data_IF_938183294876
#
_entry.id   IF_938183294876
#
_cell.length_a   1.000
_cell.length_b   1.000
_cell.length_c   1.000
_cell.angle_alpha   90.00
_cell.angle_beta   90.00
_cell.angle_gamma   90.00
#
_symmetry.space_group_name_H-M   'P 1'
#
loop_
_entity.id
_entity.type
_entity.pdbx_description
1 polymer ?
#
# COMPACT_ATOMS: atom_id res chain seq x y z
N UNK A 1 -10.75 20.73 4.22
CA UNK A 1 -9.78 19.97 3.96
C UNK A 1 -10.66 18.46 3.49
N UNK A 2 -10.06 17.89 2.68
CA UNK A 2 -10.87 16.73 1.93
C UNK A 2 -10.30 15.26 2.55
N UNK A 3 -10.79 14.68 2.98
CA UNK A 3 -10.02 13.28 2.93
C UNK A 3 -10.67 12.20 1.91
N UNK A 4 -10.15 11.12 1.52
CA UNK A 4 -10.20 10.26 0.59
C UNK A 4 -9.86 8.75 1.83
N UNK A 5 -10.32 7.64 1.51
CA UNK A 5 -9.92 6.73 1.79
C UNK A 5 -10.15 5.74 0.57
N UNK A 6 -8.60 5.16 1.11
CA UNK A 6 -8.00 4.02 0.19
C UNK A 6 -7.87 2.84 0.19
N UNK A 7 -8.67 2.61 1.55
CA UNK A 7 -8.34 1.35 1.74
C UNK A 7 -10.20 0.40 1.83
N UNK A 8 -9.45 -0.97 0.93
CA UNK A 8 -10.36 -1.61 1.67
C UNK A 8 -11.03 -2.40 2.60
N UNK A 9 -12.03 -2.90 3.18
CA UNK A 9 -12.42 -2.99 4.89
C UNK A 9 -12.13 -4.83 4.83
N UNK A 10 -11.25 -5.03 5.69
CA UNK A 10 -11.29 -5.87 5.77
C UNK A 10 -12.46 -6.93 6.60
N UNK A 11 -12.82 -8.26 5.93
CA UNK A 11 -13.87 -9.02 6.48
C UNK A 11 -13.51 -10.68 6.53
N UNK A 12 -14.09 -11.23 7.28
CA UNK A 12 -14.14 -12.91 7.16
C UNK A 12 -14.25 -13.16 5.52
N UNK A 13 -13.23 -14.10 5.36
CA UNK A 13 -13.44 -14.54 3.94
C UNK A 13 -13.11 -13.34 2.64
N UNK A 14 -12.73 -12.63 3.11
CA UNK A 14 -12.66 -11.44 1.58
C UNK A 14 -11.22 -11.88 0.33
N UNK A 15 -11.29 -11.86 -0.97
CA UNK A 15 -10.81 -12.34 -1.61
C UNK A 15 -9.34 -12.04 -1.14
N UNK A 16 -8.53 -13.46 -1.24
CA UNK A 16 -6.90 -12.77 -1.30
C UNK A 16 -6.10 -13.63 -2.32
N UNK A 17 -5.05 -13.15 -2.60
CA UNK A 17 -4.14 -13.77 -3.37
C UNK A 17 -4.29 -14.99 -3.82
N UNK A 18 -4.20 -16.03 -4.75
CA UNK A 18 -3.90 -17.26 -4.69
C UNK A 18 -2.66 -17.91 -4.01
N UNK A 19 -3.09 -18.73 -3.41
CA UNK A 19 -1.99 -19.35 -2.32
C UNK A 19 -2.03 -18.91 -1.05
N UNK A 20 -2.35 -17.54 -0.50
CA UNK A 20 -2.34 -16.50 0.58
C UNK A 20 -3.40 -17.21 1.22
N UNK A 21 -2.28 -17.21 3.06
CA UNK A 21 -3.54 -17.53 3.99
C UNK A 21 -4.37 -16.55 3.99
N UNK A 22 -5.82 -17.16 4.55
CA UNK A 22 -7.13 -16.42 4.28
C UNK A 22 -7.42 -15.73 5.20
N UNK A 23 -7.89 -14.68 5.60
CA UNK A 23 -8.65 -13.49 6.55
C UNK A 23 -9.47 -14.18 7.01
N UNK A 24 -9.57 -14.17 8.49
CA UNK A 24 -10.36 -14.88 9.33
C UNK A 24 -10.23 -13.99 10.77
N UNK A 25 -11.94 -13.47 10.61
CA UNK A 25 -12.16 -12.50 11.71
C UNK A 25 -13.54 -13.76 12.77
N UNK A 26 -12.95 -13.81 13.76
CA UNK A 26 -13.76 -14.71 14.54
C UNK A 26 -13.80 -13.69 16.10
N UNK A 27 -15.39 -14.14 16.06
CA UNK A 27 -15.87 -13.17 17.37
C UNK A 27 -15.14 -14.25 19.26
N UNK A 28 -14.73 -13.99 19.74
CA UNK A 28 -13.56 -15.44 20.69
C UNK A 28 -14.59 -14.44 22.15
N UNK A 29 -14.83 -12.80 22.32
CA UNK A 29 -15.80 -12.87 23.27
C UNK A 29 -16.94 -12.21 23.20
N UNK A 30 -18.12 -12.62 23.57
CA UNK A 30 -19.61 -11.76 23.36
C UNK A 30 -19.70 -11.03 24.59
N UNK A 31 -20.86 -9.68 24.45
CA UNK A 31 -21.43 -8.86 25.13
C UNK A 31 -21.94 -9.75 26.20
N UNK A 32 -22.78 -10.50 25.95
CA UNK A 32 -23.74 -11.80 26.96
C UNK A 32 -23.04 -12.45 27.77
N UNK A 33 -21.59 -13.04 27.50
CA UNK A 33 -20.81 -14.10 28.05
C UNK A 33 -20.17 -13.00 29.34
N UNK A 34 -19.62 -12.60 28.22
CA UNK A 34 -18.52 -11.81 28.74
C UNK A 34 -18.09 -10.40 29.42
N UNK A 35 -19.19 -9.63 28.72
CA UNK A 35 -19.42 -8.23 29.33
C UNK A 35 -18.74 -7.19 28.24
N UNK A 36 -18.15 -7.42 27.20
CA UNK A 36 -17.34 -6.90 25.74
C UNK A 36 -17.55 -7.91 25.09
N UNK A 37 -16.82 -7.62 23.82
CA UNK A 37 -16.68 -8.17 22.26
C UNK A 37 -15.44 -7.54 21.87
N UNK A 38 -14.65 -8.72 21.96
CA UNK A 38 -13.56 -9.12 21.12
C UNK A 38 -13.47 -9.77 19.87
N UNK A 39 -12.69 -9.77 19.05
CA UNK A 39 -12.26 -10.75 17.72
C UNK A 39 -11.15 -10.94 17.89
N UNK A 40 -10.46 -12.01 17.56
CA UNK A 40 -9.36 -12.80 16.89
C UNK A 40 -9.27 -12.38 14.90
N UNK A 41 -8.15 -11.89 14.50
CA UNK A 41 -7.97 -11.34 13.83
C UNK A 41 -6.70 -12.02 13.07
N UNK A 42 -7.29 -13.23 12.12
CA UNK A 42 -5.68 -14.08 11.51
C UNK A 42 -5.44 -13.96 10.23
N UNK A 43 -4.49 -13.29 9.31
CA UNK A 43 -4.47 -12.73 7.94
C UNK A 43 -2.83 -13.10 7.79
N UNK A 44 -2.60 -12.73 5.81
CA UNK A 44 -1.34 -12.17 5.45
C UNK A 44 -0.92 -11.51 6.06
N UNK A 45 0.20 -10.96 6.14
CA UNK A 45 0.83 -9.76 5.84
C UNK A 45 0.28 -8.77 4.63
N UNK A 46 -0.02 -9.18 3.43
CA UNK A 46 -0.31 -9.12 2.07
C UNK A 46 -1.83 -9.07 1.62
N UNK A 47 -2.30 -9.15 3.07
CA UNK A 47 -3.82 -8.59 2.86
C UNK A 47 -4.82 -7.75 2.97
N UNK A 48 -6.17 -7.14 2.02
CA UNK A 48 -6.05 -6.39 1.54
C UNK A 48 -5.53 -5.21 0.93
N UNK A 49 -5.49 -3.59 1.37
CA UNK A 49 -5.02 -2.60 0.86
C UNK A 49 -3.52 -2.76 2.19
N UNK A 50 -2.35 -2.86 1.34
CA UNK A 50 -0.96 -3.23 2.55
C UNK A 50 -0.12 -2.90 1.38
N UNK A 51 1.40 -2.21 2.18
CA UNK A 51 2.62 -2.17 1.85
C UNK A 51 3.30 -3.02 1.78
N UNK A 52 4.14 -3.06 0.57
CA UNK A 52 5.42 -4.37 0.28
C UNK A 52 6.81 -3.64 1.02
N UNK A 53 7.44 -4.38 1.71
CA UNK A 53 8.84 -3.65 2.00
C UNK A 53 9.68 -4.38 0.79
N UNK A 54 10.92 -4.31 0.39
CA UNK A 54 12.12 -4.81 -0.19
C UNK A 54 12.23 -6.25 -0.02
N UNK A 55 12.17 -6.71 1.66
CA UNK A 55 12.35 -8.09 1.87
C UNK A 55 11.88 -9.17 1.40
N UNK A 56 10.08 -8.78 0.85
CA UNK A 56 9.14 -9.34 0.27
C UNK A 56 9.66 -10.16 -0.78
N UNK A 57 10.48 -9.74 -1.79
CA UNK A 57 11.04 -9.97 -3.15
C UNK A 57 12.55 -10.62 -3.00
N UNK A 58 13.21 -9.72 -2.26
CA UNK A 58 14.10 -9.54 -2.17
C UNK A 58 15.01 -10.29 -1.44
N UNK A 59 15.97 -11.08 -0.90
CA UNK A 59 16.99 -11.53 0.46
C UNK A 59 17.80 -10.71 0.70
N UNK A 60 17.75 -10.76 1.94
CA UNK A 60 18.51 -9.21 2.77
C UNK A 60 18.28 -7.73 2.46
N UNK A 61 16.86 -7.29 1.75
CA UNK A 61 16.23 -6.47 1.63
C UNK A 61 16.22 -5.59 2.73
N UNK A 62 15.13 -4.55 2.81
CA UNK A 62 14.79 -3.85 4.40
C UNK A 62 13.71 -4.56 4.61
N UNK A 63 12.94 -4.85 5.69
CA UNK A 63 11.79 -4.98 7.01
C UNK A 63 11.19 -3.84 6.85
N UNK A 64 10.25 -4.13 7.09
CA UNK A 64 9.56 -2.42 7.05
C UNK A 64 9.60 -1.98 8.10
N UNK A 65 9.98 -3.01 9.54
CA UNK A 65 10.66 -2.14 10.72
C UNK A 65 12.03 -1.79 10.85
N UNK A 66 12.58 -1.19 9.57
CA UNK A 66 13.63 -0.51 9.15
C UNK A 66 13.54 0.43 8.07
N UNK A 67 12.56 0.70 7.30
CA UNK A 67 11.84 1.57 6.25
C UNK A 67 11.80 2.67 7.11
N UNK A 68 12.08 3.88 6.75
CA UNK A 68 12.06 4.89 7.98
C UNK A 68 10.54 5.65 7.51
N UNK A 69 9.56 6.22 8.39
CA UNK A 69 8.35 6.83 8.59
C UNK A 69 8.08 7.88 7.26
N UNK A 70 9.21 8.56 6.45
CA UNK A 70 9.23 9.47 6.21
C UNK A 70 8.69 8.90 4.07
N UNK A 71 9.17 7.31 4.03
CA UNK A 71 8.73 6.74 3.05
C UNK A 71 7.26 6.24 2.92
N UNK A 72 6.71 6.05 4.16
CA UNK A 72 5.33 5.59 4.28
C UNK A 72 4.74 6.81 3.91
N UNK A 73 4.53 8.03 3.96
CA UNK A 73 4.08 9.22 3.85
C UNK A 73 4.53 10.24 3.18
N UNK A 74 3.98 10.87 2.51
CA UNK A 74 4.23 12.32 1.69
C UNK A 74 3.75 13.06 0.49
N UNK A 75 4.05 14.07 0.08
CA UNK A 75 3.31 14.53 -1.27
C UNK A 75 3.32 13.21 -2.12
N UNK A 76 2.05 13.34 -2.97
CA UNK A 76 1.79 12.25 -3.68
C UNK A 76 1.41 12.68 -4.96
N UNK A 77 0.89 12.58 -6.04
CA UNK A 77 0.24 12.39 -7.14
C UNK A 77 -0.64 11.03 -8.16
N UNK A 78 -1.85 11.20 -8.30
CA UNK A 78 -1.76 10.17 -9.14
C UNK A 78 -1.59 10.47 -10.75
N UNK A 79 -1.03 9.71 -11.63
CA UNK A 79 -0.14 9.85 -12.69
C UNK A 79 -0.29 8.04 -13.67
N UNK A 80 -0.70 9.04 -15.23
CA UNK A 80 -0.79 7.80 -15.90
C UNK A 80 0.67 6.66 -16.53
N UNK A 81 0.41 5.77 -17.10
CA UNK A 81 1.59 4.94 -17.34
C UNK A 81 1.95 5.60 -18.51
N UNK A 82 1.36 6.12 -19.67
CA UNK A 82 1.13 7.14 -20.70
C UNK A 82 2.30 8.46 -20.78
N UNK A 83 2.52 8.96 -19.34
CA UNK A 83 2.98 9.85 -19.38
C UNK A 83 4.17 10.29 -19.51
N UNK A 84 4.79 10.74 -20.60
CA UNK A 84 6.20 11.22 -20.92
C UNK A 84 7.14 11.31 -19.78
N UNK A 85 7.21 11.48 -18.90
CA UNK A 85 7.48 11.88 -17.74
C UNK A 85 7.00 11.86 -16.02
N UNK A 86 7.12 11.81 -15.03
CA UNK A 86 6.54 11.51 -13.83
C UNK A 86 7.42 12.48 -13.14
N UNK A 87 6.17 13.44 -11.76
CA UNK A 87 6.32 14.29 -10.65
C UNK A 87 7.46 13.47 -10.43
N UNK A 88 8.97 14.39 -9.69
CA UNK A 88 9.78 14.26 -8.82
C UNK A 88 9.61 13.97 -8.04
N UNK A 89 10.38 13.61 -6.74
CA UNK A 89 10.39 13.00 -5.03
C UNK A 89 8.95 13.28 -4.59
N UNK A 90 7.90 12.60 -5.25
CA UNK A 90 6.42 12.37 -4.82
C UNK A 90 6.43 11.12 -4.85
N UNK A 91 5.01 10.31 -4.29
CA UNK A 91 4.12 9.16 -4.19
C UNK A 91 3.54 8.89 -5.60
N UNK A 92 3.77 7.96 -6.17
CA UNK A 92 3.18 7.97 -7.79
C UNK A 92 2.30 6.96 -7.49
N UNK A 93 0.75 7.59 -7.46
CA UNK A 93 -0.34 6.31 -7.46
C UNK A 93 -0.47 5.94 -9.46
N UNK A 94 -0.72 5.06 -9.28
CA UNK A 94 -1.42 4.63 -10.56
C UNK A 94 -3.15 3.92 -10.33
N UNK A 95 -3.88 4.30 -11.59
CA UNK A 95 -4.97 3.15 -11.71
C UNK A 95 -5.22 2.27 -12.62
N UNK A 96 -3.80 2.16 -13.83
CA UNK A 96 -3.54 1.66 -14.57
C UNK A 96 -2.60 0.57 -14.21
N UNK A 97 -2.43 -0.88 -14.97
CA UNK A 97 -1.63 -2.33 -14.69
C UNK A 97 -0.34 -1.31 -14.85
N UNK A 98 0.40 -1.24 -14.15
CA UNK A 98 1.93 -0.94 -14.10
C UNK A 98 2.93 -1.70 -14.58
N UNK A 99 3.38 -2.12 -15.90
CA UNK A 99 3.71 -2.69 -16.42
C UNK A 99 5.62 -2.41 -16.28
N UNK A 100 6.38 -3.69 -16.35
CA UNK A 100 7.61 -3.45 -15.74
C UNK A 100 8.33 -2.68 -16.79
N UNK A 101 8.27 -1.59 -17.87
CA UNK A 101 8.76 -1.40 -19.07
C UNK A 101 8.66 0.14 -18.30
N UNK A 102 7.93 0.18 -17.03
CA UNK A 102 7.62 1.57 -16.60
C UNK A 102 8.23 2.27 -15.67
N UNK A 103 8.78 0.92 -14.90
CA UNK A 103 10.04 0.97 -14.17
C UNK A 103 10.92 1.95 -13.77
N UNK A 104 12.06 2.55 -15.05
CA UNK A 104 13.14 3.22 -15.44
C UNK A 104 12.45 4.36 -15.65
N UNK A 105 11.47 4.43 -16.20
CA UNK A 105 10.57 6.36 -15.73
C UNK A 105 10.53 6.31 -14.03
N UNK A 106 9.66 5.64 -13.25
CA UNK A 106 9.49 5.71 -11.97
C UNK A 106 10.77 6.12 -10.93
N UNK A 107 11.88 5.21 -11.49
CA UNK A 107 12.81 5.54 -10.90
C UNK A 107 13.54 6.88 -10.90
N UNK A 108 13.77 7.03 -12.34
CA UNK A 108 13.98 8.68 -13.00
C UNK A 108 13.38 9.20 -12.47
N UNK A 109 11.83 9.47 -11.79
CA UNK A 109 11.50 10.47 -10.62
C UNK A 109 11.84 10.45 -9.36
N UNK A 110 12.39 9.49 -9.20
CA UNK A 110 12.98 9.54 -7.00
C UNK A 110 11.56 9.07 -6.72
N UNK A 111 10.70 8.28 -7.14
CA UNK A 111 9.54 8.50 -6.59
C UNK A 111 9.80 7.59 -5.04
N UNK A 112 8.63 8.32 -3.98
CA UNK A 112 9.24 8.06 -2.86
C UNK A 112 8.69 6.43 -2.27
N UNK A 113 7.22 6.07 -2.82
CA UNK A 113 6.76 4.79 -2.57
C UNK A 113 6.06 4.81 -4.22
N UNK A 114 5.16 3.76 -4.65
CA UNK A 114 4.20 3.78 -5.49
C UNK A 114 3.08 2.79 -5.13
N UNK A 115 2.18 3.26 -5.72
CA UNK A 115 1.12 2.56 -5.84
C UNK A 115 0.08 1.79 -7.04
N UNK A 116 -0.86 1.42 -6.86
CA UNK A 116 -1.68 1.14 -7.67
C UNK A 116 -1.53 -0.73 -7.99
N UNK A 117 -2.50 -0.80 -9.35
CA UNK A 117 -2.15 -2.32 -9.96
C UNK A 117 -0.64 -2.74 -10.51
N UNK A 118 0.19 -3.04 -9.89
CA UNK A 118 1.46 -3.58 -10.02
C UNK A 118 1.38 -4.89 -11.03
N UNK A 119 2.47 -4.87 -11.95
CA UNK A 119 2.74 -6.63 -12.33
C UNK A 119 3.86 -6.95 -12.09
N UNK A 120 3.49 -8.43 -11.56
CA UNK A 120 5.08 -8.83 -10.33
C UNK A 120 6.16 -8.59 -10.68
N UNK A 121 6.38 -8.20 -12.09
CA UNK A 121 8.03 -8.10 -12.45
C UNK A 121 8.12 -6.56 -12.26
N UNK A 122 7.28 -5.79 -12.34
CA UNK A 122 7.30 -4.39 -12.16
C UNK A 122 7.47 -4.40 -10.63
N UNK A 123 6.52 -4.83 -9.87
CA UNK A 123 6.90 -4.63 -8.43
C UNK A 123 8.09 -5.23 -7.72
N UNK A 124 8.49 -6.42 -8.24
CA UNK A 124 9.79 -7.05 -8.10
C UNK A 124 11.24 -6.13 -8.26
N UNK A 125 10.97 -5.33 -9.96
CA UNK A 125 11.76 -3.96 -9.40
C UNK A 125 12.11 -2.92 -9.20
N UNK A 126 11.05 -2.20 -8.43
CA UNK A 126 10.66 -1.77 -7.48
C UNK A 126 11.46 -1.61 -6.28
N UNK A 127 10.99 -2.88 -5.60
CA UNK A 127 11.27 -3.21 -4.77
C UNK A 127 13.30 -3.48 -4.08
N UNK A 128 13.34 -3.49 -5.27
CA UNK A 128 15.12 -4.22 -5.76
C UNK A 128 15.56 -2.79 -5.43
N UNK A 129 14.86 -1.87 -5.74
CA UNK A 129 15.58 -0.31 -5.70
C UNK A 129 15.14 0.44 -4.26
N UNK A 130 14.48 -0.55 -3.75
CA UNK A 130 14.08 -0.18 -2.10
C UNK A 130 13.59 0.78 -2.29
N UNK A 131 12.42 1.04 -3.47
CA UNK A 131 11.23 1.73 -3.34
C UNK A 131 9.78 1.12 -2.99
N UNK A 132 9.05 1.28 -1.63
CA UNK A 132 7.60 0.66 -1.41
C UNK A 132 6.99 0.84 -2.45
N UNK A 133 5.88 -0.46 -2.55
CA UNK A 133 4.90 -1.03 -2.83
C UNK A 133 3.54 -0.81 -2.49
N UNK A 134 2.79 0.12 -2.93
CA UNK A 134 0.71 -0.16 -1.89
C UNK A 134 0.13 -0.96 -3.39
N UNK A 135 -0.36 -2.03 -2.63
CA UNK A 135 -1.58 -3.01 -3.64
C UNK A 135 -2.92 -2.60 -2.97
N UNK A 136 -3.84 -2.68 -3.48
CA UNK A 136 -5.16 -3.16 -3.18
C UNK A 136 -5.67 -1.08 -2.83
N UNK A 137 -5.25 -0.69 -3.27
CA UNK A 137 -5.59 0.53 -3.29
C UNK A 137 -7.18 1.21 -3.82
N UNK A 138 -8.00 1.70 -3.41
CA UNK A 138 -9.30 1.76 -4.20
C UNK A 138 -9.23 3.38 -3.93
N UNK A 139 -10.72 4.06 -4.67
CA UNK A 139 -10.81 5.32 -5.14
C UNK A 139 -10.02 6.05 -5.69
N UNK A 140 -8.58 5.40 -6.12
CA UNK A 140 -7.51 6.09 -6.75
C UNK A 140 -7.87 7.60 -7.80
N UNK A 141 -8.99 7.09 -8.33
CA UNK A 141 -9.70 7.86 -9.30
C UNK A 141 -10.06 9.04 -9.09
N UNK A 142 -10.46 9.13 -8.14
CA UNK A 142 -11.20 10.35 -7.09
C UNK A 142 -10.46 11.68 -7.05
N UNK A 143 -8.83 11.18 -7.39
CA UNK A 143 -7.53 11.89 -6.65
C UNK A 143 -6.67 12.71 -8.36
N UNK A 144 -7.78 11.83 -9.47
CA UNK A 144 -6.95 12.12 -10.82
C UNK A 144 -7.25 14.03 -10.52
N UNK A 145 -6.18 14.70 -11.34
CA UNK A 145 -5.57 16.23 -11.29
C UNK A 145 -5.71 16.63 -10.42
N UNK A 146 -6.06 16.28 -8.78
CA UNK A 146 -5.39 16.83 -7.40
C UNK A 146 -3.57 16.18 -6.88
N UNK A 147 -3.46 17.28 -6.10
CA UNK A 147 -2.31 17.31 -5.46
C UNK A 147 -2.25 16.48 -3.79
N UNK A 148 -1.97 15.76 -3.63
CA UNK A 148 -2.12 15.37 -1.88
C UNK A 148 -1.02 14.90 -1.43
N UNK A 149 -1.60 15.07 0.10
CA UNK A 149 -0.31 14.12 1.15
C UNK A 149 -1.04 13.04 1.22
N UNK A 150 -0.36 11.42 0.96
CA UNK A 150 -0.53 10.58 1.23
C UNK A 150 -0.48 9.90 2.54
N UNK A 151 -0.83 9.31 3.13
CA UNK A 151 -0.12 8.50 4.38
C UNK A 151 -0.70 7.03 4.02
N UNK A 152 -0.03 5.79 4.60
CA UNK A 152 -0.14 4.59 4.33
C UNK A 152 1.09 3.85 5.56
N UNK A 153 0.80 4.42 6.74
CA UNK A 153 2.09 3.78 7.32
C UNK A 153 1.24 2.00 7.85
N UNK A 154 2.28 1.40 7.71
CA UNK A 154 2.13 0.12 8.36
C UNK A 154 2.49 -0.08 9.65
N UNK A 155 1.43 -1.18 10.16
CA UNK A 155 1.83 -1.53 11.41
C UNK A 155 3.39 -2.02 11.77
N UNK A 156 4.15 -1.72 12.67
CA UNK A 156 5.06 -2.16 13.19
C UNK A 156 5.62 -3.75 13.73
N UNK A 157 5.31 -4.17 12.14
CA UNK A 157 5.84 -5.72 12.70
C UNK A 157 7.20 -5.76 12.34
N UNK A 158 7.75 -6.81 13.60
CA UNK A 158 9.22 -6.81 13.50
C UNK A 158 9.57 -7.74 12.04
N UNK A 159 10.87 -7.31 11.47
CA UNK A 159 11.09 -8.29 10.72
C UNK A 159 10.18 -8.55 9.21
N UNK A 160 8.91 -7.86 9.50
CA UNK A 160 7.95 -7.83 8.34
C UNK A 160 7.86 -7.35 6.87
N UNK A 161 7.66 -8.37 6.15
CA UNK A 161 7.69 -8.28 4.70
C UNK A 161 6.25 -7.12 4.08
N UNK A 162 5.64 -7.47 4.66
CA UNK A 162 4.67 -6.49 4.19
C UNK A 162 3.62 -5.72 5.23
N UNK A 163 2.64 -5.46 5.53
CA UNK A 163 1.69 -5.01 6.32
C UNK A 163 0.25 -4.58 5.72
N UNK A 164 -0.61 -4.74 6.01
CA UNK A 164 -2.34 -3.80 6.16
C UNK A 164 -1.83 -2.54 6.46
N UNK A 165 -2.46 -1.95 5.67
CA UNK A 165 -2.45 -0.27 5.96
C UNK A 165 -3.58 0.38 5.93
N UNK A 166 -3.83 1.49 6.63
CA UNK A 166 -5.20 2.46 6.26
C UNK A 166 -4.66 4.03 5.74
N UNK A 167 -4.71 3.43 4.35
CA UNK A 167 -4.34 4.20 3.31
C UNK A 167 -5.08 5.41 2.87
N UNK A 168 -5.04 6.66 3.27
CA UNK A 168 -6.13 8.02 3.13
C UNK A 168 -5.28 8.96 2.33
N UNK A 169 -5.89 9.37 1.56
CA UNK A 169 -5.10 10.82 0.77
C UNK A 169 -5.75 12.14 1.25
N UNK A 170 -4.59 13.12 1.41
CA UNK A 170 -5.80 14.14 2.41
C UNK A 170 -5.20 15.09 1.48
N UNK A 171 -6.44 16.07 0.92
CA UNK A 171 -6.33 17.64 -0.02
C UNK A 171 -6.60 18.26 0.59
N UNK A 172 -5.59 19.62 0.99
CA UNK A 172 -5.57 21.01 1.50
C UNK A 172 -6.77 21.90 1.16
N UNK A 173 -7.57 22.55 1.59
CA UNK A 173 -8.23 23.71 1.02
C UNK A 173 -7.23 25.22 0.06
N UNK A 174 -7.75 25.28 -0.77
CA UNK A 174 -6.79 26.59 -1.24
C UNK A 174 -7.47 27.61 -1.43
#
# INVERSE_FOLDING_TARGET
>A
MRLVDLTLPLYDGMPVYDGDPPVRVTKVCTREKDGWEVRELRMSTHSGTHVDAPVHMHEGGRNLDEVPLTQFCGPAVVVRIAAASFPQNKGLLFYEAVPADCVPRIVAANALFVGGPLEEEAERLLLSRGIITYTELVNVEELIGESFTFYGLPLRIRGGDGSPVRAVAVIDDK
#
